data_IF_769338055014
#
_entry.id   IF_769338055014
#
_cell.length_a   1.000
_cell.length_b   1.000
_cell.length_c   1.000
_cell.angle_alpha   90.00
_cell.angle_beta   90.00
_cell.angle_gamma   90.00
#
_symmetry.space_group_name_H-M   'P 1'
#
loop_
_entity.id
_entity.type
_entity.pdbx_description
1 polymer ?
#
# COMPACT_ATOMS: atom_id res chain seq x y z
N UNK A 1 14.87 7.31 -6.69
CA UNK A 1 13.37 8.40 -6.91
C UNK A 1 13.57 9.34 -5.58
N UNK A 2 13.38 10.78 -5.65
CA UNK A 2 13.12 11.07 -4.22
C UNK A 2 12.76 12.66 -4.47
N UNK A 3 11.56 12.81 -3.31
CA UNK A 3 11.20 14.62 -3.54
C UNK A 3 10.28 14.87 -4.52
N UNK A 4 9.56 14.16 -4.71
CA UNK A 4 8.30 13.98 -5.20
C UNK A 4 6.98 14.36 -4.71
N UNK A 5 6.45 15.56 -5.30
CA UNK A 5 5.04 16.00 -4.86
C UNK A 5 3.77 15.68 -6.00
N UNK A 6 3.11 15.30 -5.67
CA UNK A 6 1.88 15.22 -6.31
C UNK A 6 0.55 15.28 -6.09
N UNK A 7 -0.04 16.18 -6.79
CA UNK A 7 -1.15 17.34 -5.75
C UNK A 7 -2.57 17.76 -6.60
N UNK A 8 -3.22 17.88 -6.38
CA UNK A 8 -4.67 18.26 -6.92
C UNK A 8 -4.94 17.51 -8.33
N UNK A 9 -4.39 15.83 -8.49
CA UNK A 9 -4.97 15.26 -9.62
C UNK A 9 -6.14 14.42 -9.34
N UNK A 10 -6.86 14.60 -10.70
CA UNK A 10 -7.94 13.55 -10.71
C UNK A 10 -7.37 12.09 -11.85
N UNK A 11 -7.92 11.07 -11.13
CA UNK A 11 -7.57 9.63 -12.16
C UNK A 11 -8.47 9.26 -12.01
N UNK A 12 -8.97 9.30 -14.29
CA UNK A 12 -10.01 8.76 -14.53
C UNK A 12 -10.17 7.25 -15.28
N UNK A 13 -8.49 6.46 -14.95
CA UNK A 13 -8.93 5.03 -15.50
C UNK A 13 -6.99 5.20 -14.85
N UNK A 14 -7.03 3.61 -14.79
CA UNK A 14 -5.84 3.05 -13.96
C UNK A 14 -6.13 2.25 -13.46
N UNK A 15 -4.27 1.90 -12.79
CA UNK A 15 -4.65 0.36 -12.29
C UNK A 15 -4.32 0.27 -10.55
N UNK A 16 -3.15 1.35 -9.94
CA UNK A 16 -3.24 1.69 -9.05
C UNK A 16 -3.06 3.68 -8.91
N UNK A 17 -3.41 3.76 -7.87
CA UNK A 17 -3.36 5.44 -7.92
C UNK A 17 -1.53 5.79 -7.25
N UNK A 18 -1.11 5.36 -6.52
CA UNK A 18 0.17 5.12 -6.25
C UNK A 18 1.02 4.40 -5.96
N UNK A 19 1.71 3.78 -7.08
CA UNK A 19 2.18 2.65 -7.17
C UNK A 19 4.59 2.75 -7.05
N UNK A 20 4.51 2.03 -5.96
CA UNK A 20 5.80 1.88 -5.72
C UNK A 20 6.56 0.34 -6.08
N UNK A 21 7.38 0.64 -6.91
CA UNK A 21 8.49 -1.01 -7.03
C UNK A 21 7.50 -1.69 -8.61
N UNK A 22 7.76 -3.15 -8.28
CA UNK A 22 8.80 -3.90 -7.50
C UNK A 22 10.36 -3.13 -8.11
N UNK A 23 10.61 -2.89 -9.00
CA UNK A 23 11.82 -2.22 -9.43
C UNK A 23 12.23 -1.02 -8.79
N UNK A 24 12.77 -0.79 -7.77
CA UNK A 24 13.10 -0.14 -6.75
C UNK A 24 14.68 -0.46 -6.20
N UNK A 25 15.44 -0.71 -7.13
CA UNK A 25 16.95 -1.17 -6.53
C UNK A 25 18.02 -0.02 -5.84
N UNK A 26 17.63 1.13 -6.54
CA UNK A 26 17.97 2.20 -5.79
C UNK A 26 17.24 2.97 -4.87
N UNK A 27 16.19 3.05 -4.31
CA UNK A 27 15.21 2.92 -2.83
C UNK A 27 14.28 4.34 -3.73
N UNK A 28 13.20 4.56 -2.55
CA UNK A 28 12.45 5.64 -3.09
C UNK A 28 12.15 6.72 -1.69
N UNK A 29 12.08 7.60 -1.60
CA UNK A 29 11.68 8.31 -0.63
C UNK A 29 11.34 9.86 -0.53
N UNK A 30 10.71 10.22 0.19
CA UNK A 30 9.85 11.69 0.67
C UNK A 30 8.94 11.61 -1.00
N UNK A 31 7.95 10.85 -0.88
CA UNK A 31 7.01 10.69 -1.66
C UNK A 31 5.51 11.46 -1.46
N UNK A 32 4.80 12.94 -1.52
CA UNK A 32 4.02 13.08 -1.13
C UNK A 32 2.88 13.10 -2.21
N UNK A 33 1.78 12.94 -2.20
CA UNK A 33 0.32 12.46 -2.63
C UNK A 33 -0.37 13.36 -1.57
N UNK A 34 -1.11 14.53 -2.58
CA UNK A 34 -2.13 15.46 -1.83
C UNK A 34 -3.57 15.92 -2.21
N UNK A 35 -4.60 15.80 -1.87
CA UNK A 35 -5.60 16.50 -2.53
C UNK A 35 -6.11 15.47 -4.03
N UNK A 36 -5.74 14.23 -4.06
CA UNK A 36 -6.20 13.52 -4.99
C UNK A 36 -7.46 13.00 -5.34
N UNK A 37 -7.99 12.62 -6.15
CA UNK A 37 -9.32 11.80 -6.80
C UNK A 37 -9.39 10.91 -7.50
N UNK A 38 -10.31 9.79 -7.01
CA UNK A 38 -9.86 8.76 -8.14
C UNK A 38 -11.76 8.27 -8.91
N UNK A 39 -12.14 8.70 -9.55
CA UNK A 39 -13.32 8.43 -10.49
C UNK A 39 -13.50 7.92 -10.97
N UNK A 40 -12.62 6.57 -11.23
CA UNK A 40 -13.01 5.33 -11.87
C UNK A 40 -12.55 3.96 -10.71
N UNK A 41 -12.45 3.24 -11.09
CA UNK A 41 -11.96 1.97 -10.62
C UNK A 41 -10.58 1.40 -10.47
N UNK A 42 -10.09 1.66 -9.70
CA UNK A 42 -8.74 1.32 -9.45
C UNK A 42 -8.37 -0.31 -8.60
N UNK A 43 -7.23 -0.24 -8.56
CA UNK A 43 -6.80 -1.99 -7.92
C UNK A 43 -6.44 -1.59 -6.56
N UNK A 44 -5.94 -0.14 -6.26
CA UNK A 44 -5.25 0.03 -5.43
C UNK A 44 -4.99 1.54 -4.75
N UNK A 45 -5.27 2.11 -3.77
CA UNK A 45 -4.31 3.53 -3.51
C UNK A 45 -3.40 3.87 -3.14
N UNK A 46 -2.63 3.17 -2.52
CA UNK A 46 -1.56 3.29 -2.40
C UNK A 46 -0.75 1.26 -2.32
N UNK A 47 0.48 0.96 -3.48
CA UNK A 47 0.88 0.12 -3.32
C UNK A 47 2.37 -0.14 -3.19
N UNK A 48 2.82 -0.60 -2.34
CA UNK A 48 4.57 -0.60 -2.25
C UNK A 48 4.72 -1.86 -2.23
N UNK A 49 5.62 -2.57 -2.94
CA UNK A 49 5.77 -3.88 -3.75
C UNK A 49 7.44 -4.33 -4.17
N UNK A 50 7.74 -5.06 -3.66
CA UNK A 50 9.03 -5.38 -3.69
C UNK A 50 9.50 -6.76 -3.39
N UNK A 51 10.44 -7.43 -3.55
CA UNK A 51 10.67 -8.60 -3.53
C UNK A 51 12.48 -8.75 -2.81
N UNK A 52 12.65 -10.02 -2.42
CA UNK A 52 14.39 -10.03 -1.52
C UNK A 52 15.41 -10.06 -2.98
N UNK A 53 15.12 -9.80 -4.22
CA UNK A 53 16.43 -9.77 -4.93
C UNK A 53 16.80 -7.60 -5.47
N UNK A 54 15.81 -7.02 -4.84
CA UNK A 54 15.87 -5.41 -4.91
C UNK A 54 16.98 -5.13 -4.33
N UNK A 55 16.71 -5.15 -2.90
CA UNK A 55 17.28 -4.33 -2.25
C UNK A 55 16.42 -2.40 -1.76
N UNK A 56 17.82 -1.96 -1.87
CA UNK A 56 17.08 -0.63 -1.58
C UNK A 56 16.12 0.33 -0.35
N UNK A 57 15.46 0.77 -0.45
CA UNK A 57 14.48 1.53 0.90
C UNK A 57 13.18 2.27 -0.23
N UNK A 58 12.06 2.46 0.60
CA UNK A 58 10.66 2.89 0.50
C UNK A 58 10.40 3.49 2.11
N UNK A 59 11.03 4.88 1.70
CA UNK A 59 11.33 5.41 2.90
C UNK A 59 10.45 6.97 2.97
N UNK A 60 9.72 7.42 4.20
CA UNK A 60 8.56 8.69 3.84
C UNK A 60 7.85 8.61 2.81
N UNK A 61 6.78 8.30 2.65
CA UNK A 61 6.03 8.12 1.77
C UNK A 61 4.41 8.78 2.55
N UNK A 62 3.73 9.57 1.90
CA UNK A 62 2.78 10.22 2.55
C UNK A 62 1.59 10.49 1.23
N UNK A 63 0.48 9.73 1.77
CA UNK A 63 -0.80 10.01 1.32
C UNK A 63 -1.93 10.74 2.10
N UNK A 64 -2.54 11.81 1.48
CA UNK A 64 -3.06 12.67 2.21
C UNK A 64 -4.19 13.60 1.35
N UNK A 65 -5.62 13.39 2.16
CA UNK A 65 -6.64 13.87 0.98
C UNK A 65 -7.33 13.08 -0.31
N UNK A 66 -7.57 11.89 -0.04
CA UNK A 66 -7.18 11.36 -1.03
C UNK A 66 -9.09 10.65 -0.88
N UNK A 67 -9.95 10.80 -1.97
CA UNK A 67 -11.34 10.24 -2.25
C UNK A 67 -10.94 9.38 -3.26
N UNK A 68 -11.69 8.23 -3.30
CA UNK A 68 -11.97 7.03 -3.77
C UNK A 68 -13.40 6.12 -4.32
N UNK A 69 -13.88 6.15 -5.19
CA UNK A 69 -15.44 5.81 -5.44
C UNK A 69 -14.98 4.12 -5.59
N UNK A 70 -14.42 3.68 -5.83
CA UNK A 70 -14.14 1.89 -6.26
C UNK A 70 -12.74 1.50 -6.56
N UNK A 71 -12.13 0.91 -5.01
CA UNK A 71 -11.01 -0.31 -5.30
C UNK A 71 -11.40 -1.75 -5.22
N UNK A 72 -10.85 -2.06 -6.11
CA UNK A 72 -11.46 -3.83 -6.62
C UNK A 72 -9.54 -4.90 -5.56
N UNK A 73 -9.46 -4.09 -5.55
CA UNK A 73 -8.50 -4.73 -3.89
C UNK A 73 -7.98 -4.28 -2.98
N UNK A 74 -7.08 -3.68 -2.52
CA UNK A 74 -6.77 -2.82 -1.25
C UNK A 74 -6.57 -1.59 -1.33
N UNK A 75 -7.15 -0.77 -0.28
CA UNK A 75 -7.30 0.80 -0.37
C UNK A 75 -5.67 0.94 -0.09
N UNK A 76 -5.03 0.05 1.22
CA UNK A 76 -3.49 0.24 0.75
C UNK A 76 -2.32 -1.25 0.84
N UNK A 77 -2.13 -1.58 0.27
CA UNK A 77 -1.02 -3.04 0.09
C UNK A 77 0.37 -2.39 0.35
N UNK A 78 1.01 -3.22 1.31
CA UNK A 78 2.94 -3.33 1.16
C UNK A 78 2.78 -5.07 1.45
N UNK A 79 3.85 -5.41 -0.05
CA UNK A 79 4.44 -6.81 0.31
C UNK A 79 5.78 -6.52 -0.22
N UNK A 80 6.12 -7.21 0.52
CA UNK A 80 8.35 -7.54 0.54
C UNK A 80 8.62 -8.36 -0.48
N UNK A 81 7.47 -9.24 -0.51
CA UNK A 81 7.78 -10.97 -1.45
C UNK A 81 6.65 -11.01 -2.33
N UNK A 82 6.55 -9.86 -3.62
CA UNK A 82 6.20 -9.85 -4.95
C UNK A 82 7.22 -10.82 -5.88
N UNK A 83 6.80 -12.19 -6.40
CA UNK A 83 7.13 -12.74 -7.61
C UNK A 83 5.95 -12.47 -8.56
N UNK A 84 6.73 -12.03 -9.67
CA UNK A 84 5.85 -11.93 -10.98
C UNK A 84 6.33 -12.64 -12.04
N UNK A 85 5.92 -14.09 -12.07
CA UNK A 85 6.40 -15.04 -13.08
C UNK A 85 6.48 -16.37 -12.69
N UNK A 86 7.30 -17.36 -13.47
CA UNK A 86 6.95 -18.79 -13.35
C UNK A 86 7.41 -19.31 -12.01
N UNK A 87 6.85 -20.72 -11.76
CA UNK A 87 7.00 -21.51 -10.77
C UNK A 87 8.78 -21.78 -10.13
N UNK A 88 9.15 -21.36 -9.73
CA UNK A 88 10.27 -21.65 -9.12
C UNK A 88 11.51 -20.20 -9.07
N UNK A 89 10.63 -18.74 -9.56
CA UNK A 89 11.28 -17.88 -8.93
C UNK A 89 11.41 -17.00 -8.04
N UNK A 90 10.62 -17.57 -6.80
CA UNK A 90 10.16 -17.25 -5.57
C UNK A 90 11.73 -17.44 -4.79
N UNK A 91 12.51 -17.81 -4.88
CA UNK A 91 13.59 -18.29 -4.12
C UNK A 91 14.64 -17.24 -4.08
N UNK A 92 14.68 -15.86 -3.56
CA UNK A 92 15.66 -15.37 -3.08
C UNK A 92 17.14 -16.12 -3.30
N UNK A 93 18.13 -15.66 -4.07
CA UNK A 93 19.24 -16.32 -4.09
C UNK A 93 19.97 -16.20 -3.08
N UNK A 94 20.93 -17.35 -2.35
CA UNK A 94 21.93 -17.07 -1.08
C UNK A 94 22.27 -15.89 -0.86
N UNK A 95 21.83 -15.02 -1.11
CA UNK A 95 22.51 -13.43 -0.80
C UNK A 95 21.41 -12.82 -1.03
N UNK A 96 20.21 -13.02 -0.14
CA UNK A 96 18.73 -11.88 -0.33
C UNK A 96 19.19 -10.57 -0.36
N UNK A 97 18.54 -9.61 -1.12
CA UNK A 97 18.74 -8.07 -1.29
C UNK A 97 17.24 -7.45 -0.58
N UNK A 98 17.24 -7.82 0.66
CA UNK A 98 16.04 -7.21 1.26
C UNK A 98 15.94 -5.55 1.00
N UNK A 99 14.33 -5.28 1.01
CA UNK A 99 14.36 -3.59 1.17
C UNK A 99 13.95 -2.59 2.49
N UNK A 100 14.42 -2.08 2.85
CA UNK A 100 13.80 -1.32 3.95
C UNK A 100 12.72 -0.64 3.62
N UNK A 101 11.47 -0.67 4.34
CA UNK A 101 10.38 -0.14 4.44
C UNK A 101 9.78 0.86 5.64
N UNK A 102 9.85 1.82 5.78
CA UNK A 102 9.49 2.78 6.44
C UNK A 102 8.97 4.16 6.72
N UNK A 103 8.34 4.45 7.63
CA UNK A 103 7.59 6.18 7.44
C UNK A 103 6.86 6.04 6.53
N UNK A 104 5.73 4.89 6.47
CA UNK A 104 4.25 5.05 5.38
C UNK A 104 3.38 6.01 5.78
N UNK A 105 2.48 6.54 5.76
CA UNK A 105 1.37 7.99 6.07
C UNK A 105 -0.09 7.79 5.29
N UNK A 106 -0.66 7.45 5.49
CA UNK A 106 -1.83 7.65 4.66
C UNK A 106 -3.20 7.85 5.38
N UNK A 107 -3.97 8.98 5.48
CA UNK A 107 -4.52 10.35 6.11
C UNK A 107 -5.45 10.95 5.74
N UNK A 108 -6.60 11.21 6.18
CA UNK A 108 -7.80 12.02 5.45
C UNK A 108 -7.85 11.61 4.04
N UNK A 109 -8.24 9.97 4.06
CA UNK A 109 -9.17 9.12 3.25
C UNK A 109 -10.15 8.47 3.04
N UNK A 110 -11.00 8.52 2.27
CA UNK A 110 -12.43 8.30 2.04
C UNK A 110 -13.14 7.31 0.77
N UNK A 111 -12.93 6.16 0.87
CA UNK A 111 -13.23 5.18 -0.31
C UNK A 111 -14.76 5.11 0.04
N UNK A 112 -15.62 5.04 -0.93
CA UNK A 112 -17.12 4.41 -1.26
C UNK A 112 -16.64 2.63 -1.01
N UNK A 113 -15.94 1.83 -1.96
CA UNK A 113 -16.18 0.61 -1.98
C UNK A 113 -15.02 0.24 -1.92
N UNK A 114 -14.29 -0.91 -1.19
CA UNK A 114 -12.91 -1.35 -1.11
C UNK A 114 -13.18 -3.08 -1.30
N UNK A 115 -12.32 -3.82 -1.82
CA UNK A 115 -13.01 -5.13 -1.39
C UNK A 115 -12.09 -5.31 -0.43
N UNK A 116 -10.79 -5.29 0.18
CA UNK A 116 -10.04 -4.99 1.40
C UNK A 116 -9.65 -4.00 1.72
N UNK A 117 -9.84 -3.63 3.36
CA UNK A 117 -9.04 -2.43 3.59
C UNK A 117 -7.52 -2.19 3.56
N UNK A 118 -7.21 -2.51 4.59
CA UNK A 118 -5.33 -3.17 4.57
C UNK A 118 -4.95 -4.23 4.44
N UNK A 119 -4.02 -4.45 4.10
CA UNK A 119 -3.02 -5.37 3.45
C UNK A 119 -1.69 -5.40 3.49
N UNK A 120 -0.76 -5.25 4.80
CA UNK A 120 0.49 -5.17 5.24
C UNK A 120 1.25 -6.48 5.36
N UNK A 121 1.77 -6.80 4.62
CA UNK A 121 2.75 -8.43 4.35
C UNK A 121 4.33 -7.96 3.92
N UNK A 122 4.58 -7.87 5.24
CA UNK A 122 6.78 -7.99 4.95
C UNK A 122 7.67 -9.39 5.81
N UNK A 123 8.37 -8.85 5.13
CA UNK A 123 9.49 -9.83 5.34
C UNK A 123 9.53 -10.34 6.82
N UNK A 124 9.38 -11.51 7.58
CA UNK A 124 9.94 -11.93 8.79
C UNK A 124 11.09 -11.25 9.39
N UNK A 125 12.11 -11.73 8.57
CA UNK A 125 13.27 -11.42 8.48
C UNK A 125 13.92 -10.00 8.56
N UNK A 126 12.78 -9.42 8.04
CA UNK A 126 13.32 -8.04 7.53
C UNK A 126 11.75 -7.28 7.67
N UNK A 127 11.31 -6.83 8.79
CA UNK A 127 9.70 -6.37 8.90
C UNK A 127 9.92 -4.90 8.56
N UNK A 128 9.06 -4.22 8.12
CA UNK A 128 8.61 -2.82 7.34
C UNK A 128 8.06 -2.17 9.16
N UNK A 129 8.60 -0.59 8.69
CA UNK A 129 8.44 -0.06 10.31
C UNK A 129 7.69 1.33 10.12
N UNK A 130 7.45 1.66 11.03
CA UNK A 130 6.38 3.25 11.14
C UNK A 130 5.32 3.28 10.44
N UNK A 131 4.39 2.49 10.15
CA UNK A 131 3.03 3.34 9.80
C UNK A 131 1.81 3.42 10.35
N UNK A 132 1.69 4.54 9.57
CA UNK A 132 0.47 5.41 10.66
C UNK A 132 -0.94 5.55 9.45
N UNK A 133 -2.08 4.98 9.69
CA UNK A 133 -3.00 5.50 8.85
C UNK A 133 -3.91 6.15 9.66
N UNK A 134 -4.55 7.16 9.47
CA UNK A 134 -5.22 8.56 10.42
C UNK A 134 -6.53 8.86 9.48
N UNK A 135 -7.73 8.72 10.24
CA UNK A 135 -8.78 9.14 9.49
C UNK A 135 -8.82 8.53 8.16
N UNK A 136 -9.01 7.30 7.95
CA UNK A 136 -9.07 6.72 6.99
C UNK A 136 -10.34 6.04 6.92
N UNK A 137 -11.44 6.26 5.88
CA UNK A 137 -12.52 5.76 6.02
C UNK A 137 -13.10 5.17 4.41
N UNK A 138 -13.80 3.59 5.09
CA UNK A 138 -14.14 3.04 3.83
C UNK A 138 -15.72 2.74 4.04
N UNK A 139 -16.64 2.77 3.26
CA UNK A 139 -17.66 3.09 3.59
C UNK A 139 -18.60 1.64 2.98
N UNK A 140 -18.30 0.82 2.08
CA UNK A 140 -18.38 -0.56 2.47
C UNK A 140 -17.24 -1.38 2.17
N UNK A 141 -16.68 -2.54 2.75
CA UNK A 141 -15.83 -3.87 2.43
C UNK A 141 -16.25 -4.78 2.45
N UNK A 142 -15.72 -5.81 1.23
CA UNK A 142 -16.13 -6.80 1.08
C UNK A 142 -15.82 -8.48 1.41
N UNK A 143 -14.09 -7.95 1.43
CA UNK A 143 -13.32 -9.25 2.55
C UNK A 143 -12.42 -8.83 3.77
N UNK A 144 -11.45 -9.06 3.52
CA UNK A 144 -10.68 -8.85 4.88
C UNK A 144 -10.54 -6.74 4.64
N UNK A 145 -10.55 -6.49 6.05
CA UNK A 145 -10.88 -5.65 6.89
C UNK A 145 -9.27 -4.90 7.16
N UNK A 146 -8.40 -5.50 7.66
CA UNK A 146 -7.03 -5.52 8.13
C UNK A 146 -6.48 -6.58 8.31
N UNK A 147 -4.95 -6.70 7.43
CA UNK A 147 -4.34 -7.66 7.93
C UNK A 147 -2.77 -7.30 7.97
N UNK A 148 -2.18 -7.35 9.32
CA UNK A 148 -0.87 -6.82 9.24
C UNK A 148 -0.01 -8.10 9.50
N UNK A 149 0.99 -8.72 8.86
CA UNK A 149 1.97 -9.54 8.82
C UNK A 149 3.71 -8.43 9.44
N UNK A 150 4.21 -9.14 10.17
CA UNK A 150 5.61 -8.47 10.21
C UNK A 150 6.25 -6.75 9.73
N UNK A 151 5.31 -6.04 10.49
CA UNK A 151 5.53 -4.78 10.75
C UNK A 151 5.39 -4.30 12.63
N UNK A 152 6.50 -3.29 12.42
CA UNK A 152 6.74 -3.01 13.90
C UNK A 152 6.08 -1.77 13.78
N UNK A 153 5.82 -0.98 14.66
CA UNK A 153 5.16 0.81 14.71
C UNK A 153 4.11 0.71 13.83
N UNK A 154 3.13 -0.05 14.14
CA UNK A 154 1.54 0.38 13.70
C UNK A 154 0.94 0.83 14.25
N UNK A 155 0.01 2.22 13.71
CA UNK A 155 -0.85 2.93 14.20
C UNK A 155 -2.14 2.87 13.04
N UNK A 156 -3.46 2.56 13.71
CA UNK A 156 -4.50 2.37 12.64
C UNK A 156 -5.34 3.28 13.12
N UNK A 157 -6.14 4.24 12.58
CA UNK A 157 -6.91 4.73 12.51
C UNK A 157 -7.81 4.83 11.36
N UNK A 158 -8.61 3.49 11.27
CA UNK A 158 -9.37 3.07 9.83
C UNK A 158 -10.34 2.51 10.36
N UNK A 159 -11.70 3.20 9.53
CA UNK A 159 -12.89 3.14 9.73
C UNK A 159 -13.41 1.91 8.49
N UNK A 160 -14.27 1.03 8.83
CA UNK A 160 -15.53 0.52 8.11
C UNK A 160 -16.85 0.60 8.23
N UNK A 161 -17.75 1.79 7.74
CA UNK A 161 -19.54 1.33 7.94
C UNK A 161 -19.80 0.25 7.42
N UNK A 162 -19.90 -0.21 7.23
CA UNK A 162 -20.37 -1.58 6.45
C UNK A 162 -19.10 -2.97 6.30
N UNK A 163 -19.02 -4.22 6.98
CA UNK A 163 -18.21 -4.87 6.55
C UNK A 163 -19.00 -6.34 6.28
N UNK A 164 -19.05 -6.49 4.89
CA UNK A 164 -19.71 -7.83 4.24
C UNK A 164 -19.58 -8.72 4.98
N UNK A 165 -20.95 -10.04 5.51
CA UNK A 165 -21.05 -11.26 6.62
C UNK A 165 -19.99 -11.93 5.72
N UNK A 166 -19.88 -12.57 4.50
CA UNK A 166 -18.18 -13.31 4.25
C UNK A 166 -17.16 -12.74 4.06
N UNK A 167 -16.59 -10.81 4.95
CA UNK A 167 -15.53 -10.80 5.10
C UNK A 167 -14.43 -11.83 6.34
N UNK A 168 -13.42 -11.95 5.89
CA UNK A 168 -12.37 -13.09 6.66
C UNK A 168 -11.90 -11.90 6.97
N UNK A 169 -11.34 -11.71 8.49
CA UNK A 169 -10.65 -11.11 9.66
C UNK A 169 -9.79 -12.12 9.81
#
# INVERSE_FOLDING_TARGET
CEDVLIRDCTVNAGHTLLGIGSELSAGVRNVRMENCRVDCEVWRLLYVKTNPRRGGFVENVTMDGVTAKKVTQDVIAVSSRVYYGMPGQEVAGPNPQLTRIEGVTMRNVHCDWALRGVTLRCDPDYPARDFRLENVVIDEVFENFVRVENVDGVKLDVTARKIHPDAHW
#
